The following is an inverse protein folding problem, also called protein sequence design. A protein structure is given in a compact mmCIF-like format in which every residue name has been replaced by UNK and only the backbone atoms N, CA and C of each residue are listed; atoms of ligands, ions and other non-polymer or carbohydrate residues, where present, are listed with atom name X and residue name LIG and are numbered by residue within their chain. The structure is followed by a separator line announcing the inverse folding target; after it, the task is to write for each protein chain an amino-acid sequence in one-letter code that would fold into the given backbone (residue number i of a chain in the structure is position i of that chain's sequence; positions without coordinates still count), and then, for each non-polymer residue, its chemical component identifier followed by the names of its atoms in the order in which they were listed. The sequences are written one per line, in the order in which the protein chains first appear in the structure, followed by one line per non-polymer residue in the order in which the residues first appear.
data_IF_169117921190
#
_entry.id   IF_169117921190
#
_cell.length_a   1.000
_cell.length_b   1.000
_cell.length_c   1.000
_cell.angle_alpha   90.00
_cell.angle_beta   90.00
_cell.angle_gamma   90.00
#
_symmetry.space_group_name_H-M   'P 1'
#
loop_
_entity.id
_entity.type
_entity.pdbx_description
1 polymer ?
#
# COMPACT_ATOMS: atom_id res chain seq x y z
N UNK A 1 -5.96 6.82 -34.24
CA UNK A 1 -6.47 6.48 -33.72
C UNK A 1 -7.76 5.53 -33.30
N UNK A 2 -9.04 5.44 -34.38
CA UNK A 2 -9.56 4.51 -34.77
C UNK A 2 -9.30 3.04 -34.30
N UNK A 3 -8.18 2.94 -34.62
CA UNK A 3 -7.71 1.41 -34.50
C UNK A 3 -6.94 1.08 -32.72
N UNK A 4 -6.83 2.14 -32.64
CA UNK A 4 -5.88 2.13 -30.89
C UNK A 4 -7.33 2.41 -29.92
N UNK A 5 -8.52 2.49 -30.69
CA UNK A 5 -9.55 2.80 -29.21
C UNK A 5 -9.95 1.39 -29.57
N UNK A 6 -10.08 0.72 -30.91
CA UNK A 6 -10.92 -0.40 -30.89
C UNK A 6 -10.34 -1.79 -30.03
N UNK A 7 -8.62 -1.16 -29.96
CA UNK A 7 -7.75 -2.64 -29.17
C UNK A 7 -7.73 -2.01 -27.92
N UNK A 8 -7.54 -1.17 -27.39
CA UNK A 8 -7.24 -0.69 -26.00
C UNK A 8 -8.68 -0.38 -25.02
N UNK A 9 -9.76 0.48 -25.63
CA UNK A 9 -10.54 0.59 -25.19
C UNK A 9 -11.28 -0.27 -23.92
N UNK A 10 -11.67 -1.69 -24.79
CA UNK A 10 -12.08 -2.93 -24.08
C UNK A 10 -11.39 -3.30 -22.97
N UNK A 11 -9.74 -3.02 -23.29
CA UNK A 11 -8.92 -3.53 -21.82
C UNK A 11 -8.80 -2.40 -20.73
N UNK A 12 -8.98 -1.34 -21.18
CA UNK A 12 -8.79 -0.59 -20.09
C UNK A 12 -9.74 -0.44 -18.72
N UNK A 13 -10.92 -0.71 -18.75
CA UNK A 13 -11.52 -1.46 -17.51
C UNK A 13 -10.79 -2.86 -17.05
N UNK A 14 -10.76 -3.66 -17.60
CA UNK A 14 -10.24 -5.10 -17.07
C UNK A 14 -8.81 -4.71 -16.17
N UNK A 15 -8.04 -4.17 -16.84
CA UNK A 15 -6.38 -3.24 -16.68
C UNK A 15 -6.64 -2.53 -15.35
N UNK A 16 -7.60 -1.05 -15.13
CA UNK A 16 -8.03 -0.59 -14.37
C UNK A 16 -8.12 -1.69 -13.46
N UNK A 17 -9.04 -2.08 -12.93
CA UNK A 17 -9.77 -2.91 -12.30
C UNK A 17 -8.82 -4.39 -11.50
N UNK A 18 -7.74 -4.59 -12.04
CA UNK A 18 -6.74 -5.24 -11.66
C UNK A 18 -5.49 -4.67 -10.70
N UNK A 19 -5.51 -3.48 -11.27
CA UNK A 19 -4.89 -2.22 -10.55
C UNK A 19 -5.57 -1.66 -8.90
N UNK A 20 -6.90 -2.13 -8.91
CA UNK A 20 -7.72 -1.60 -8.03
C UNK A 20 -7.72 -2.82 -7.18
N UNK A 21 -7.97 -3.99 -7.53
CA UNK A 21 -7.58 -5.31 -7.18
C UNK A 21 -6.35 -5.69 -5.99
N UNK A 22 -5.48 -5.14 -6.94
CA UNK A 22 -3.70 -5.24 -6.27
C UNK A 22 -3.97 -4.36 -4.96
N UNK A 23 -4.03 -3.36 -5.12
CA UNK A 23 -3.75 -1.91 -4.47
C UNK A 23 -4.91 -2.46 -3.07
N UNK A 24 -6.16 -3.16 -3.70
CA UNK A 24 -7.26 -3.11 -1.65
C UNK A 24 -6.53 -4.58 -1.23
N UNK A 25 -6.50 -5.21 -1.91
CA UNK A 25 -5.69 -6.81 -1.01
C UNK A 25 -4.16 -6.45 -0.29
N UNK A 26 -3.58 -5.55 -1.40
CA UNK A 26 -2.29 -5.22 -0.49
C UNK A 26 -2.22 -4.34 0.48
N UNK A 27 -3.28 -3.30 0.03
CA UNK A 27 -3.35 -2.01 1.57
C UNK A 27 -4.36 -3.11 2.99
N UNK A 28 -5.11 -4.17 2.46
CA UNK A 28 -5.18 -4.94 3.45
C UNK A 28 -4.12 -5.41 4.73
N UNK A 29 -3.29 -6.56 3.38
CA UNK A 29 -2.03 -7.30 4.30
C UNK A 29 -1.04 -5.86 4.83
N UNK A 30 -0.59 -5.08 4.48
CA UNK A 30 -0.16 -3.76 4.37
C UNK A 30 -0.73 -2.95 5.79
N UNK A 31 -2.22 -2.83 5.86
CA UNK A 31 -2.77 -2.53 7.16
C UNK A 31 -2.66 -3.16 8.51
N UNK A 32 -2.66 -5.00 8.16
CA UNK A 32 -2.43 -5.89 9.10
C UNK A 32 -0.78 -5.76 9.52
N UNK A 33 -0.22 -6.03 8.75
CA UNK A 33 1.58 -6.73 8.97
C UNK A 33 1.84 -5.44 9.56
N UNK A 34 1.61 -3.87 9.22
CA UNK A 34 2.28 -2.56 9.52
C UNK A 34 1.84 -2.20 10.75
N UNK A 35 0.27 -2.67 11.72
CA UNK A 35 -0.04 -2.47 12.60
C UNK A 35 0.99 -3.29 13.88
N UNK A 36 0.94 -4.35 13.32
CA UNK A 36 1.85 -5.46 14.25
C UNK A 36 3.25 -5.21 14.25
N UNK A 37 3.95 -4.52 13.10
CA UNK A 37 5.36 -3.69 13.20
C UNK A 37 5.02 -2.60 14.30
N UNK A 38 3.97 -1.66 14.32
CA UNK A 38 4.21 -0.36 14.99
C UNK A 38 3.92 -0.86 16.34
N UNK A 39 3.44 -1.92 16.59
CA UNK A 39 3.25 -2.44 18.47
C UNK A 39 4.57 -3.35 18.55
N UNK A 40 5.29 -3.59 17.10
CA UNK A 40 6.47 -4.29 17.76
C UNK A 40 7.57 -2.89 18.42
N UNK A 41 7.53 -1.64 17.63
CA UNK A 41 8.44 -0.25 17.41
C UNK A 41 7.64 0.23 19.00
N UNK A 42 6.68 0.26 19.40
CA UNK A 42 5.92 1.09 20.63
C UNK A 42 6.20 0.25 21.73
N UNK A 43 6.44 -0.94 22.00
CA UNK A 43 6.71 -2.05 22.80
C UNK A 43 7.88 -2.06 23.95
N UNK A 44 7.11 -2.21 24.87
CA UNK A 44 8.56 -1.86 25.95
C UNK A 44 9.42 -3.09 25.87
N UNK A 45 8.65 -4.17 25.09
CA UNK A 45 9.96 -5.18 24.82
C UNK A 45 10.78 -4.97 23.88
N UNK A 46 12.33 -4.94 24.22
CA UNK A 46 13.47 -4.51 23.57
C UNK A 46 13.50 -5.38 22.47
N UNK A 47 13.39 -6.71 22.53
CA UNK A 47 13.63 -7.62 21.01
C UNK A 47 12.37 -7.43 20.03
N UNK A 48 11.29 -6.83 20.72
CA UNK A 48 10.35 -6.82 19.59
C UNK A 48 10.77 -5.13 18.92
N UNK A 49 10.89 -4.37 19.78
CA UNK A 49 11.58 -2.75 19.03
C UNK A 49 12.89 -3.08 18.19
N UNK A 50 13.17 -4.16 18.63
CA UNK A 50 15.08 -4.07 17.19
C UNK A 50 14.48 -4.99 16.50
N UNK A 51 13.69 -5.97 16.71
CA UNK A 51 12.67 -6.76 14.83
C UNK A 51 12.13 -5.38 14.28
N UNK A 52 11.21 -4.65 14.89
CA UNK A 52 10.43 -3.99 14.55
C UNK A 52 11.07 -2.56 13.59
N UNK A 53 12.41 -2.64 14.12
CA UNK A 53 13.12 -1.80 13.51
C UNK A 53 14.15 -1.81 12.47
N UNK A 54 14.36 -3.36 12.53
CA UNK A 54 15.32 -3.98 11.38
C UNK A 54 14.90 -4.61 10.38
N UNK A 55 13.47 -4.48 10.55
CA UNK A 55 12.67 -5.05 9.24
C UNK A 55 12.03 -3.78 8.50
N UNK A 56 12.14 -2.78 9.36
CA UNK A 56 11.07 -1.32 8.36
C UNK A 56 12.74 -1.02 8.00
N UNK A 57 13.59 -0.80 9.02
CA UNK A 57 14.98 -0.21 7.77
C UNK A 57 15.26 -0.78 6.77
N UNK A 58 15.19 -2.26 6.91
CA UNK A 58 15.31 -3.08 5.92
C UNK A 58 15.07 -2.95 4.31
N UNK A 59 13.38 -2.95 4.49
CA UNK A 59 12.79 -3.06 4.00
C UNK A 59 12.61 -1.46 3.04
N UNK A 60 12.22 -0.71 3.77
CA UNK A 60 12.30 0.78 3.04
C UNK A 60 13.59 0.97 2.50
N UNK A 61 14.69 0.22 2.56
CA UNK A 61 15.76 0.33 2.06
C UNK A 61 16.05 -0.29 0.90
N UNK A 62 15.60 -1.47 0.90
CA UNK A 62 15.40 -1.96 -0.60
C UNK A 62 14.54 -1.87 -1.78
N UNK A 63 15.18 -1.64 -2.87
CA UNK A 63 13.99 -1.19 -4.23
C UNK A 63 12.54 -2.22 -4.38
N UNK A 64 11.50 -1.55 -4.16
CA UNK A 64 10.37 -2.79 -4.12
C UNK A 64 10.70 -3.54 -5.49
N UNK A 65 10.65 -2.78 -7.14
CA UNK A 65 11.20 -3.87 -7.75
C UNK A 65 11.90 -4.93 -7.39
N UNK A 66 13.14 -4.89 -6.97
CA UNK A 66 13.60 -6.18 -6.45
C UNK A 66 12.62 -7.04 -5.04
N UNK A 67 12.35 -6.34 -4.39
CA UNK A 67 10.77 -7.14 -3.43
C UNK A 67 10.24 -8.20 -4.27
N UNK A 68 9.53 -7.28 -5.30
CA UNK A 68 8.24 -7.90 -6.41
C UNK A 68 9.29 -9.28 -7.22
N UNK A 69 10.36 -8.57 -7.87
CA UNK A 69 11.19 -10.12 -8.81
C UNK A 69 11.60 -10.57 -7.73
N UNK A 70 12.11 -10.83 -6.21
CA UNK A 70 12.10 -11.46 -5.56
C UNK A 70 11.06 -12.74 -5.25
N UNK A 71 9.92 -12.13 -4.96
CA UNK A 71 8.49 -12.77 -4.73
C UNK A 71 8.68 -13.92 -5.95
N UNK A 72 8.52 -13.20 -7.34
CA UNK A 72 8.70 -14.13 -8.52
C UNK A 72 9.66 -14.98 -8.64
N UNK A 73 10.79 -14.57 -8.52
CA UNK A 73 12.01 -15.65 -8.99
C UNK A 73 12.86 -16.07 -7.63
N UNK A 74 12.66 -15.44 -6.65
CA UNK A 74 13.12 -16.57 -5.18
C UNK A 74 12.30 -17.07 -4.94
N UNK A 75 11.27 -16.82 -4.93
CA UNK A 75 9.99 -17.33 -3.96
C UNK A 75 9.33 -18.43 -4.69
N UNK A 76 8.63 -18.32 -5.58
CA UNK A 76 8.58 -18.87 -6.54
C UNK A 76 9.29 -20.32 -7.46
N UNK A 77 9.97 -19.31 -8.68
CA UNK A 77 10.73 -19.94 -9.30
C UNK A 77 11.80 -20.94 -8.69
N UNK A 78 12.55 -20.61 -7.59
CA UNK A 78 13.71 -21.26 -6.85
C UNK A 78 13.16 -22.02 -5.88
N UNK A 79 12.36 -21.43 -4.84
CA UNK A 79 11.65 -22.01 -3.47
C UNK A 79 10.62 -23.04 -4.24
N UNK A 80 10.10 -22.96 -5.22
CA UNK A 80 8.65 -23.72 -5.66
C UNK A 80 7.48 -23.25 -4.54
N UNK A 81 7.78 -22.04 -3.95
CA UNK A 81 6.61 -21.26 -2.92
C UNK A 81 5.71 -20.96 -4.06
N UNK A 82 4.53 -21.72 -4.26
CA UNK A 82 3.09 -21.03 -5.19
C UNK A 82 1.99 -20.69 -3.64
N UNK A 83 1.27 -19.38 -4.35
CA UNK A 83 -0.02 -18.48 -3.73
C UNK A 83 -0.97 -18.77 -4.21
N UNK A 84 -1.09 -19.88 -5.29
CA UNK A 84 -2.64 -19.98 -6.17
C UNK A 84 -2.50 -21.24 -6.62
N UNK A 85 -4.07 -22.08 -6.89
CA UNK A 85 -4.21 -23.21 -6.94
C UNK A 85 -3.72 -23.43 -8.20
N UNK A 86 -3.15 -25.17 -8.25
CA UNK A 86 -2.65 -25.04 -9.66
C UNK A 86 -3.74 -25.47 -10.80
N UNK A 87 -4.09 -24.31 -11.68
CA UNK A 87 -5.08 -24.43 -12.83
C UNK A 87 -4.46 -23.94 -14.23
N UNK A 88 -5.44 -23.72 -14.95
CA UNK A 88 -5.16 -23.36 -16.55
C UNK A 88 -4.67 -21.93 -16.32
N UNK A 89 -5.26 -20.86 -15.02
CA UNK A 89 -4.68 -19.69 -15.14
C UNK A 89 -3.43 -19.23 -14.03
N UNK A 90 -3.25 -20.52 -13.46
CA UNK A 90 -2.01 -20.43 -12.36
C UNK A 90 -1.30 -19.36 -12.44
N UNK A 91 -0.28 -19.05 -13.75
CA UNK A 91 0.93 -18.18 -13.70
C UNK A 91 0.16 -16.88 -13.41
N UNK A 92 -1.07 -16.60 -14.14
CA UNK A 92 -1.78 -15.32 -13.60
C UNK A 92 -1.95 -15.12 -12.26
N UNK A 93 -2.62 -15.76 -11.56
CA UNK A 93 -2.64 -15.82 -10.44
C UNK A 93 -2.20 -15.50 -9.07
N UNK A 94 -0.69 -16.50 -9.37
CA UNK A 94 0.00 -16.62 -9.00
C UNK A 94 1.08 -15.59 -8.58
N UNK A 95 1.10 -14.78 -9.64
CA UNK A 95 1.89 -13.62 -10.22
C UNK A 95 1.22 -12.61 -9.71
N UNK A 96 -0.01 -12.85 -9.63
CA UNK A 96 -1.09 -11.48 -8.97
C UNK A 96 -0.92 -11.36 -7.38
N UNK A 97 -1.16 -12.77 -6.59
CA UNK A 97 -0.70 -13.01 -5.35
C UNK A 97 0.43 -12.86 -4.69
N UNK A 98 1.30 -13.19 -5.52
CA UNK A 98 3.13 -12.79 -4.95
C UNK A 98 3.77 -11.36 -4.91
N UNK A 99 2.62 -10.43 -6.15
CA UNK A 99 2.56 -9.27 -6.22
C UNK A 99 1.72 -8.56 -5.07
N UNK A 100 0.97 -9.15 -4.16
CA UNK A 100 0.45 -8.73 -3.47
C UNK A 100 0.78 -9.02 -1.88
N UNK A 101 1.65 -10.02 -2.20
CA UNK A 101 2.71 -10.28 -1.07
C UNK A 101 3.57 -9.30 -1.12
N UNK A 102 4.82 -8.82 -2.20
CA UNK A 102 5.30 -8.09 -1.80
C UNK A 102 5.27 -6.59 -1.81
N UNK A 103 3.67 -5.99 -2.31
CA UNK A 103 3.24 -4.39 -1.93
C UNK A 103 2.92 -4.45 -0.49
N UNK A 104 2.36 -5.78 0.00
CA UNK A 104 1.84 -5.65 1.69
C UNK A 104 3.01 -5.91 2.56
N UNK A 105 4.34 -6.48 2.42
CA UNK A 105 5.53 -6.17 2.88
C UNK A 105 6.24 -4.89 2.94
N UNK A 106 6.17 -4.72 1.85
CA UNK A 106 6.76 -2.96 1.59
C UNK A 106 5.93 -2.23 2.07
N UNK A 107 4.46 -2.04 1.85
CA UNK A 107 3.55 -0.55 2.21
C UNK A 107 3.26 -0.88 3.85
N UNK A 108 3.62 -2.16 4.36
CA UNK A 108 3.56 -2.20 5.60
C UNK A 108 4.56 -1.27 6.78
N UNK A 109 5.64 -1.36 6.19
CA UNK A 109 6.56 -0.49 6.70
C UNK A 109 6.58 0.58 6.86
N UNK A 110 5.72 1.68 5.40
CA UNK A 110 5.23 2.63 5.17
C UNK A 110 3.67 2.89 6.47
N UNK A 111 3.40 2.26 6.54
CA UNK A 111 2.04 2.23 7.50
C UNK A 111 2.61 2.08 9.21
N UNK A 112 3.34 1.05 9.45
CA UNK A 112 4.19 1.23 10.33
C UNK A 112 4.60 2.44 10.58
N UNK A 113 5.39 3.00 10.11
CA UNK A 113 5.97 4.64 10.31
C UNK A 113 4.50 5.48 10.64
N UNK A 114 4.14 5.71 9.69
CA UNK A 114 2.61 6.72 9.78
C UNK A 114 2.07 6.08 11.00
N UNK A 115 1.62 4.80 11.70
CA UNK A 115 1.04 4.65 13.23
C UNK A 115 2.16 5.29 14.07
N UNK A 116 3.48 4.89 14.15
CA UNK A 116 4.35 5.20 15.42
C UNK A 116 4.28 6.66 15.23
N UNK A 117 4.64 7.21 14.02
CA UNK A 117 3.98 9.05 13.85
C UNK A 117 2.92 9.66 14.59
N UNK A 118 2.15 8.61 14.11
CA UNK A 118 0.56 9.11 15.01
C UNK A 118 0.67 8.67 16.03
N UNK A 119 1.14 7.95 17.41
CA UNK A 119 1.24 8.08 18.39
C UNK A 119 1.87 8.91 19.88
N UNK A 120 3.15 9.33 18.44
CA UNK A 120 4.49 10.52 18.81
C UNK A 120 3.58 11.93 18.38
N UNK A 121 2.40 11.81 17.87
CA UNK A 121 1.47 13.11 18.30
C UNK A 121 0.60 13.58 19.56
N UNK A 122 0.92 12.57 19.75
CA UNK A 122 0.14 12.68 21.49
C UNK A 122 0.39 13.09 22.76
N UNK A 123 0.30 14.10 22.67
CA UNK A 123 1.16 14.94 23.94
C UNK A 123 1.73 13.94 25.42
N UNK A 124 2.34 13.74 25.80
CA UNK A 124 2.34 12.69 27.00
C UNK A 124 2.18 13.20 27.89
N UNK A 125 1.80 14.92 28.65
CA UNK A 125 1.05 15.38 29.38
C UNK A 125 -0.46 14.85 29.39
N UNK A 126 -0.63 14.69 28.65
CA UNK A 126 -2.49 13.73 28.38
C UNK A 126 -2.76 12.56 29.02
N UNK A 127 -1.57 11.44 28.74
CA UNK A 127 -1.28 10.32 29.07
C UNK A 127 -1.01 10.20 30.47
N UNK A 128 -0.29 11.70 31.35
CA UNK A 128 0.18 11.25 33.01
C UNK A 128 -1.23 12.24 33.61
N UNK A 129 -1.99 13.16 32.83
CA UNK A 129 -3.08 13.55 33.36
C UNK A 129 -4.32 12.40 33.78
N UNK A 130 -4.47 12.07 33.03
CA UNK A 130 -5.19 11.02 33.02
C UNK A 130 -5.02 9.69 34.06
N UNK A 131 -3.23 9.27 33.70
CA UNK A 131 -3.03 8.30 35.13
C UNK A 131 -3.41 8.85 36.75
N UNK A 132 -2.62 10.28 36.55
CA UNK A 132 -2.88 11.49 37.78
C UNK A 132 -4.94 11.27 38.49
N UNK A 133 -5.47 11.28 37.46
CA UNK A 133 -7.27 10.50 37.92
C UNK A 133 -7.02 9.62 38.26
N UNK A 134 -6.44 8.58 38.14
CA UNK A 134 -6.52 7.11 38.49
C UNK A 134 -6.71 6.09 37.43
N UNK A 135 -6.64 6.79 36.07
CA UNK A 135 -7.52 5.97 34.89
C UNK A 135 -6.48 4.29 34.41
N UNK A 136 -6.59 3.29 34.40
CA UNK A 136 -5.41 2.42 34.31
C UNK A 136 -5.28 2.57 32.82
N UNK A 137 -4.14 1.64 32.80
CA UNK A 137 -3.42 2.10 31.48
C UNK A 137 -4.47 1.88 29.94
N UNK A 138 -5.07 0.41 30.04
CA UNK A 138 -6.27 0.36 28.75
C UNK A 138 -6.88 1.84 28.88
N UNK A 139 -7.92 2.32 29.56
CA UNK A 139 -8.43 3.59 29.63
C UNK A 139 -8.21 4.68 29.09
N UNK A 140 -6.27 4.88 29.53
CA UNK A 140 -5.37 5.72 29.01
C UNK A 140 -5.17 5.54 27.27
N UNK A 141 -4.86 4.35 27.16
CA UNK A 141 -4.70 3.97 25.64
C UNK A 141 -5.40 4.23 24.66
N UNK A 142 -6.66 3.66 25.16
CA UNK A 142 -8.15 3.47 24.14
C UNK A 142 -9.33 4.83 24.43
N UNK A 143 -9.39 5.15 25.54
CA UNK A 143 -10.40 6.73 25.39
C UNK A 143 -9.39 7.98 25.07
N UNK A 144 -8.25 8.22 24.86
CA UNK A 144 -7.66 9.30 25.19
C UNK A 144 -6.48 8.87 24.09
N UNK A 145 -5.15 8.44 24.03
CA UNK A 145 -3.96 8.23 23.24
C UNK A 145 -4.81 8.19 21.62
N UNK A 146 -5.41 6.92 21.74
CA UNK A 146 -5.81 5.98 20.39
C UNK A 146 -6.79 6.30 19.65
N UNK A 147 -7.56 7.59 19.82
CA UNK A 147 -8.58 8.64 19.38
C UNK A 147 -7.64 9.65 18.65
N UNK A 148 -6.65 10.16 19.39
CA UNK A 148 -6.00 11.25 18.89
C UNK A 148 -5.02 11.17 17.65
N UNK A 149 -4.26 9.64 18.16
CA UNK A 149 -3.16 9.33 17.34
C UNK A 149 -3.66 8.64 16.06
N UNK A 150 -5.05 8.11 16.07
CA UNK A 150 -5.78 7.61 14.77
C UNK A 150 -6.26 8.79 13.68
N UNK A 151 -6.68 9.58 14.18
CA UNK A 151 -6.99 11.46 13.49
C UNK A 151 -5.97 11.89 13.09
N UNK A 152 -4.81 11.96 13.81
CA UNK A 152 -3.53 12.20 13.04
C UNK A 152 -2.85 11.84 11.51
N UNK A 153 -3.45 10.36 12.35
CA UNK A 153 -2.53 9.24 11.21
C UNK A 153 -3.53 9.24 10.04
N UNK A 154 -4.68 10.02 9.70
CA UNK A 154 -5.79 9.87 8.62
C UNK A 154 -4.96 10.40 7.02
N UNK A 155 -4.66 11.67 7.35
CA UNK A 155 -3.81 12.58 6.06
C UNK A 155 -2.84 10.96 5.35
N UNK A 156 -1.93 11.21 6.43
CA UNK A 156 -0.28 10.37 5.57
C UNK A 156 -0.96 9.14 5.59
N UNK A 157 -1.87 8.60 5.94
CA UNK A 157 -2.57 6.92 5.46
C UNK A 157 -2.43 7.24 3.87
N UNK A 158 -3.87 8.32 3.82
CA UNK A 158 -3.87 7.97 2.29
C UNK A 158 -2.79 8.51 1.49
N UNK A 159 -1.61 9.31 1.71
CA UNK A 159 -0.40 9.24 1.25
C UNK A 159 0.26 7.99 1.00
N UNK A 160 -0.04 7.16 1.58
CA UNK A 160 0.54 5.84 1.25
C UNK A 160 -0.36 5.01 0.91
N UNK A 161 -1.34 5.04 0.81
CA UNK A 161 -2.40 4.05 -0.47
C UNK A 161 -2.22 4.73 -1.80
N UNK A 162 -2.02 5.96 -2.20
CA UNK A 162 -1.73 6.46 -2.94
C UNK A 162 -0.51 6.07 -3.80
N UNK A 163 0.42 6.08 -2.77
CA UNK A 163 1.88 5.51 -3.27
C UNK A 163 1.73 3.74 -3.62
N UNK A 164 0.45 3.40 -2.81
CA UNK A 164 0.89 1.89 -3.20
C UNK A 164 -0.23 2.26 -4.21
N UNK A 165 -0.82 2.72 -4.63
CA UNK A 165 -1.63 2.68 -6.07
C UNK A 165 -0.91 2.80 -7.23
N UNK A 166 0.39 4.07 -7.08
CA UNK A 166 1.58 4.14 -7.90
C UNK A 166 2.36 2.68 -8.33
N UNK A 167 2.70 2.29 -7.19
CA UNK A 167 3.63 1.18 -6.95
C UNK A 167 3.19 -0.21 -7.43
N UNK A 168 1.73 -0.39 -7.80
CA UNK A 168 1.24 -1.10 -8.15
C UNK A 168 1.48 -1.83 -9.62
N UNK A 169 2.37 -0.59 -10.60
CA UNK A 169 2.72 -0.23 -11.66
C UNK A 169 3.29 -1.55 -11.78
N UNK A 170 4.46 -1.85 -11.08
CA UNK A 170 5.84 -2.50 -10.63
C UNK A 170 5.25 -4.02 -11.11
N UNK A 171 4.29 -4.05 -10.30
CA UNK A 171 3.91 -5.72 -11.13
C UNK A 171 3.60 -6.35 -12.13
N UNK A 172 3.63 -5.19 -13.60
CA UNK A 172 3.55 -5.41 -14.79
C UNK A 172 5.17 -6.12 -15.19
N UNK A 173 6.29 -5.84 -14.47
CA UNK A 173 7.59 -6.51 -14.64
C UNK A 173 7.22 -8.19 -14.47
N UNK A 174 6.69 -8.57 -13.48
CA UNK A 174 6.13 -9.99 -13.21
C UNK A 174 4.69 -10.61 -14.28
N UNK A 175 4.79 -9.62 -15.15
CA UNK A 175 3.87 -10.06 -15.80
C UNK A 175 2.32 -10.47 -15.57
N UNK A 176 1.91 -9.11 -14.33
CA UNK A 176 0.41 -8.90 -13.84
C UNK A 176 -0.22 -8.49 -15.01
N UNK A 177 -1.34 -8.65 -15.63
CA UNK A 177 -2.30 -7.78 -16.13
C UNK A 177 -3.32 -6.36 -15.89
N UNK A 178 -2.12 -5.62 -15.23
CA UNK A 178 -2.25 -4.46 -14.58
C UNK A 178 -2.56 -3.37 -15.81
N UNK A 179 -2.81 -1.45 -15.39
CA UNK A 179 -2.67 -0.85 -16.58
C UNK A 179 -1.32 -0.15 -16.98
N UNK A 180 -0.44 -0.69 -16.03
CA UNK A 180 1.07 -0.23 -16.71
C UNK A 180 1.17 -1.67 -17.91
N UNK A 181 1.13 -2.68 -17.54
CA UNK A 181 0.99 -3.80 -18.82
C UNK A 181 0.74 -3.26 -19.79
N UNK A 182 -0.75 -3.05 -19.61
CA UNK A 182 -1.57 -2.33 -21.01
C UNK A 182 -0.87 -1.21 -22.00
N UNK A 183 -0.19 -0.48 -20.99
CA UNK A 183 0.20 0.67 -21.67
C UNK A 183 1.57 -0.05 -22.07
N UNK A 184 2.49 -0.88 -21.52
CA UNK A 184 3.54 -1.07 -21.98
C UNK A 184 3.17 -1.89 -23.82
N UNK A 185 2.28 -2.71 -24.16
CA UNK A 185 1.31 -3.32 -24.66
C UNK A 185 0.93 -2.50 -25.86
N UNK A 186 0.36 -1.59 -25.25
CA UNK A 186 0.06 -0.47 -26.81
C UNK A 186 1.22 0.59 -26.88
N UNK A 187 2.00 0.47 -26.55
CA UNK A 187 3.46 1.11 -27.18
C UNK A 187 3.74 0.65 -27.82
N UNK A 188 4.18 -0.76 -27.64
CA UNK A 188 5.03 -1.56 -28.89
C UNK A 188 3.80 -2.08 -30.07
N UNK A 189 2.73 -2.17 -29.79
CA UNK A 189 1.68 -2.18 -30.99
C UNK A 189 1.65 -0.61 -31.85
N UNK A 190 1.49 0.38 -31.13
CA UNK A 190 1.22 1.90 -31.34
C UNK A 190 1.99 2.99 -31.20
N UNK A 191 3.23 2.91 -31.22
CA UNK A 191 4.39 3.49 -31.24
C UNK A 191 4.47 4.96 -31.95
N UNK A 192 3.48 5.26 -32.87
CA UNK A 192 3.36 6.52 -33.04
C UNK A 192 2.00 7.13 -32.63
N UNK A 193 1.59 6.95 -31.35
CA UNK A 193 0.42 7.72 -30.66
C UNK A 193 1.07 7.08 -28.99
N UNK A 194 2.42 6.89 -28.58
CA UNK A 194 3.16 6.67 -27.20
C UNK A 194 1.91 8.14 -26.38
N UNK A 195 2.43 9.23 -27.07
CA UNK A 195 1.85 10.12 -26.12
C UNK A 195 0.10 10.20 -25.64
N UNK A 196 -0.37 9.62 -26.62
CA UNK A 196 -2.22 9.40 -26.10
C UNK A 196 -2.17 8.23 -25.38
N UNK A 197 -1.27 7.55 -25.34
CA UNK A 197 -1.71 6.12 -24.65
C UNK A 197 -0.81 6.05 -23.09
N UNK A 198 -0.04 6.70 -23.46
CA UNK A 198 0.39 7.74 -21.92
C UNK A 198 -0.01 8.29 -21.04
N UNK A 199 -0.72 9.33 -21.61
CA UNK A 199 -2.02 10.38 -21.15
C UNK A 199 -3.13 9.70 -21.14
N UNK A 200 -3.87 8.85 -21.79
CA UNK A 200 -4.76 7.98 -20.90
C UNK A 200 -4.64 7.21 -19.66
N UNK A 201 -3.70 6.72 -20.02
CA UNK A 201 -2.94 5.74 -18.43
C UNK A 201 -3.07 6.38 -17.13
N UNK A 202 -2.42 7.55 -17.55
CA UNK A 202 -2.06 8.50 -16.65
C UNK A 202 -2.98 9.35 -16.20
N UNK A 203 -4.24 9.44 -16.76
CA UNK A 203 -5.43 10.31 -16.20
C UNK A 203 -6.33 9.17 -15.45
N UNK A 204 -6.23 7.48 -16.11
CA UNK A 204 -6.82 6.73 -15.19
C UNK A 204 -5.91 6.75 -13.98
N UNK A 205 -4.51 6.46 -13.74
CA UNK A 205 -3.89 6.79 -12.55
C UNK A 205 -4.38 7.98 -11.44
N UNK A 206 -3.90 8.95 -12.22
CA UNK A 206 -4.98 9.90 -11.94
C UNK A 206 -6.13 10.09 -11.08
N UNK A 207 -7.18 9.60 -11.48
CA UNK A 207 -8.48 9.21 -10.88
C UNK A 207 -8.88 8.51 -9.85
N UNK A 208 -7.93 7.38 -9.95
CA UNK A 208 -7.96 6.69 -8.52
C UNK A 208 -7.12 7.44 -7.38
N UNK A 209 -6.11 7.94 -7.76
CA UNK A 209 -5.21 9.14 -6.53
C UNK A 209 -6.00 10.02 -6.17
N UNK A 210 -6.60 10.58 -6.79
CA UNK A 210 -7.00 12.10 -6.40
C UNK A 210 -8.63 11.60 -5.48
N UNK A 211 -9.26 10.28 -6.28
CA UNK A 211 -10.23 9.63 -5.40
C UNK A 211 -10.28 9.79 -3.69
N UNK A 212 -8.92 8.84 -4.18
CA UNK A 212 -8.19 8.63 -2.76
C UNK A 212 -7.73 10.04 -1.98
N UNK A 213 -7.31 10.87 -1.99
CA UNK A 213 -6.61 12.17 -1.91
C UNK A 213 -7.47 12.58 -1.31
N UNK A 214 -8.90 13.07 -2.11
CA UNK A 214 -9.70 13.68 -1.52
C UNK A 214 -10.97 13.58 -0.36
N UNK A 215 -11.02 11.94 -0.50
CA UNK A 215 -11.64 11.14 0.35
C UNK A 215 -10.81 11.07 2.00
N UNK A 216 -9.51 11.04 1.65
CA UNK A 216 -9.09 10.89 3.45
C UNK A 216 -8.71 12.39 3.31
N UNK A 217 -8.79 13.10 2.49
CA UNK A 217 -8.01 14.97 3.07
C UNK A 217 -10.00 15.27 3.47
N UNK A 218 -10.78 14.71 3.15
CA UNK A 218 -11.77 15.30 3.91
C UNK A 218 -12.46 14.95 4.89
N UNK A 219 -12.48 13.56 4.96
CA UNK A 219 -12.37 12.65 6.57
C UNK A 219 -11.48 13.23 7.34
N UNK A 220 -10.46 13.84 7.31
CA UNK A 220 -9.04 14.36 7.96
C UNK A 220 -9.18 15.49 8.15
N UNK A 221 -10.00 16.42 7.34
CA UNK A 221 -10.40 18.09 7.91
C UNK A 221 -11.43 17.77 8.99
N UNK A 222 -12.29 16.57 8.54
CA UNK A 222 -13.59 16.49 9.15
C UNK A 222 -13.39 16.11 10.83
N UNK A 223 -12.17 15.30 11.08
CA UNK A 223 -11.83 14.94 12.38
C UNK A 223 -10.55 15.46 12.91
N UNK A 224 -10.29 16.57 12.15
CA UNK A 224 -9.31 17.74 13.06
C UNK A 224 -9.69 18.21 14.13
N UNK A 225 -9.49 18.38 15.20
CA UNK A 225 -9.53 18.70 16.17
C UNK A 225 -9.09 20.15 16.11
N UNK A 226 -10.48 21.38 16.65
CA UNK A 226 -9.70 23.00 16.36
C UNK A 226 -9.45 22.63 17.77
N UNK A 227 -7.80 23.35 17.23
CA UNK A 227 -7.06 23.87 18.74
C UNK A 227 -7.37 25.32 18.93
#
# INVERSE_FOLDING_TARGET
MNALWANMGPQLWPAFWTTLKLTFFSAIGALVWGTLLAECRVSPVPIMRIFGTWYVNLVRNTPLTLIILFCSVGLYQNLGIALAPENSNFIKNNNFWLSVLGFSLYTATFVCETLRSGFNTVPLGQAEAARSLGLPFWKVLTLIVLPQAMRSVLAPMGSVLIALVKNTSIASAIGVAEAALLMRSEIELFADQIVWIFLIIAAGYMVITLTIGLTFGYFAKRLAVKR
#
